data_IF_776481073774
#
_entry.id   IF_776481073774
#
_cell.length_a   1.000
_cell.length_b   1.000
_cell.length_c   1.000
_cell.angle_alpha   90.00
_cell.angle_beta   90.00
_cell.angle_gamma   90.00
#
_symmetry.space_group_name_H-M   'P 1'
#
loop_
_entity.id
_entity.type
_entity.pdbx_description
1 polymer ?
#
# COMPACT_ATOMS: atom_id res chain seq x y z
N UNK A 1 1.23 -6.52 -5.89
CA UNK A 1 0.13 -6.62 -6.09
C UNK A 1 -1.09 -5.30 -6.01
N UNK A 2 -0.64 -4.46 -4.97
CA UNK A 2 -1.55 -4.03 -4.79
C UNK A 2 -0.97 -2.53 -5.74
N UNK A 3 -0.09 -2.13 -6.21
CA UNK A 3 0.00 -1.58 -7.54
C UNK A 3 -0.70 -2.16 -8.26
N UNK A 4 -0.95 -3.11 -9.21
CA UNK A 4 -1.16 -3.54 -10.29
C UNK A 4 -2.42 -3.21 -9.94
N UNK A 5 -3.56 -3.48 -9.24
CA UNK A 5 -5.07 -3.35 -8.74
C UNK A 5 -4.81 -2.00 -8.52
N UNK A 6 -4.34 -0.70 -8.19
CA UNK A 6 -4.57 0.58 -8.11
C UNK A 6 -4.03 0.84 -9.81
N UNK A 7 -3.69 0.65 -10.32
CA UNK A 7 -3.34 1.16 -11.97
C UNK A 7 -4.20 0.43 -12.88
N UNK A 8 -5.69 -0.72 -12.71
CA UNK A 8 -6.04 -1.82 -13.40
C UNK A 8 -7.06 -0.21 -13.89
N UNK A 9 -7.63 -0.62 -14.84
CA UNK A 9 -8.56 0.50 -15.59
C UNK A 9 -10.27 0.43 -14.68
N UNK A 10 -10.35 -0.41 -14.61
CA UNK A 10 -11.67 -0.87 -14.01
C UNK A 10 -11.53 0.16 -12.56
N UNK A 11 -10.65 -0.03 -11.77
CA UNK A 11 -10.55 0.99 -10.75
C UNK A 11 -10.46 2.01 -10.75
N UNK A 12 -9.36 2.96 -11.81
CA UNK A 12 -9.62 4.10 -11.97
C UNK A 12 -10.90 4.90 -12.56
N UNK A 13 -12.12 3.91 -13.40
CA UNK A 13 -13.25 4.19 -13.81
C UNK A 13 -13.99 3.99 -12.52
N UNK A 14 -13.62 4.04 -11.26
CA UNK A 14 -14.59 3.26 -9.87
C UNK A 14 -14.47 3.99 -9.21
N UNK A 15 -13.08 4.52 -8.82
CA UNK A 15 -12.73 5.64 -7.99
C UNK A 15 -12.63 7.38 -8.52
N UNK A 16 -12.99 8.18 -7.85
CA UNK A 16 -12.69 9.69 -8.20
C UNK A 16 -11.52 9.89 -7.39
N UNK A 17 -11.13 9.61 -6.77
CA UNK A 17 -9.53 9.68 -6.12
C UNK A 17 -9.17 8.33 -5.51
N UNK A 18 -8.01 8.40 -6.30
CA UNK A 18 -6.80 6.78 -5.85
C UNK A 18 -5.66 8.08 -5.00
N UNK A 19 -5.79 6.90 -3.95
CA UNK A 19 -4.31 8.19 -2.91
C UNK A 19 -3.49 6.61 -2.64
N UNK A 20 -2.29 6.67 -3.09
CA UNK A 20 -1.14 6.08 -2.17
C UNK A 20 -0.27 6.62 -1.47
N UNK A 21 -0.18 6.21 0.19
CA UNK A 21 0.82 6.72 1.07
C UNK A 21 1.27 5.63 1.64
N UNK A 22 3.20 5.53 1.51
CA UNK A 22 3.79 5.18 2.12
C UNK A 22 4.53 5.18 3.73
N UNK A 23 3.78 4.28 4.63
CA UNK A 23 4.12 4.60 5.64
C UNK A 23 5.46 4.65 6.40
N UNK A 24 5.98 5.53 6.73
CA UNK A 24 7.58 5.89 7.13
C UNK A 24 8.13 5.47 8.38
N UNK A 25 9.04 4.86 8.40
CA UNK A 25 9.33 4.31 9.90
C UNK A 25 8.55 4.34 10.96
N UNK A 26 8.02 5.88 11.04
CA UNK A 26 7.34 6.65 12.38
C UNK A 26 5.73 6.52 11.79
N UNK A 27 4.88 6.25 12.71
CA UNK A 27 3.50 6.54 12.38
C UNK A 27 3.09 8.37 12.39
N UNK A 28 3.86 8.86 11.80
CA UNK A 28 3.72 10.62 11.81
C UNK A 28 2.48 10.54 10.66
N UNK A 29 1.29 10.95 12.00
CA UNK A 29 -0.32 11.34 11.51
C UNK A 29 -0.22 12.43 10.51
N UNK A 30 1.03 13.58 11.07
CA UNK A 30 1.11 14.77 10.30
C UNK A 30 1.33 14.93 9.11
N UNK A 31 2.49 14.05 8.85
CA UNK A 31 3.13 13.21 7.76
C UNK A 31 1.95 13.01 6.72
N UNK A 32 1.33 11.72 7.24
CA UNK A 32 0.61 10.99 6.34
C UNK A 32 -0.34 12.01 6.25
N UNK A 33 -1.12 12.63 6.72
CA UNK A 33 -2.32 13.42 6.58
C UNK A 33 -1.62 14.32 5.40
N UNK A 34 -0.55 15.11 5.27
CA UNK A 34 0.14 15.75 4.17
C UNK A 34 0.51 15.16 2.93
N UNK A 35 1.11 13.82 2.88
CA UNK A 35 1.07 12.78 1.88
C UNK A 35 -0.30 12.81 1.08
N UNK A 36 -1.42 12.47 1.91
CA UNK A 36 -3.07 12.46 1.79
C UNK A 36 -3.14 13.26 0.85
N UNK A 37 -3.00 14.39 1.40
CA UNK A 37 -3.34 15.80 1.05
C UNK A 37 -2.86 16.17 -0.16
N UNK A 38 -1.78 16.00 -0.88
CA UNK A 38 -0.95 16.08 -1.83
C UNK A 38 -1.42 15.58 -2.91
N UNK A 39 -2.00 14.49 -2.74
CA UNK A 39 -3.09 13.37 -3.83
C UNK A 39 -4.13 14.14 -4.35
N UNK A 40 -5.15 15.15 -2.94
CA UNK A 40 -6.38 15.75 -3.08
C UNK A 40 -6.49 16.80 -3.64
N UNK A 41 -5.74 17.36 -3.19
CA UNK A 41 -5.59 19.05 -2.86
C UNK A 41 -4.13 19.49 -3.97
N UNK A 42 -4.87 20.21 -5.32
CA UNK A 42 -3.76 20.82 -6.16
C UNK A 42 -3.32 22.22 -5.52
N UNK A 43 -3.90 22.75 -4.82
CA UNK A 43 -3.76 24.57 -4.77
C UNK A 43 -2.69 24.71 -3.42
N UNK A 44 -3.15 23.73 -2.73
CA UNK A 44 -2.05 23.28 -1.41
C UNK A 44 -2.34 24.69 -0.71
N UNK A 45 -3.25 24.95 -0.16
CA UNK A 45 -3.53 26.02 0.76
C UNK A 45 -3.05 26.18 2.41
N UNK A 46 -1.97 24.93 2.35
CA UNK A 46 -1.42 24.67 3.80
C UNK A 46 -0.13 24.57 2.95
N UNK A 47 0.40 25.03 5.06
CA UNK A 47 2.27 24.98 5.18
C UNK A 47 2.48 23.68 5.33
N UNK A 48 3.84 23.09 5.36
CA UNK A 48 4.41 22.12 6.23
C UNK A 48 4.08 22.01 7.68
N UNK A 49 4.02 23.23 8.12
CA UNK A 49 4.01 23.51 9.45
C UNK A 49 2.84 23.68 9.64
N UNK A 50 1.79 23.44 9.58
CA UNK A 50 -0.21 23.98 9.59
C UNK A 50 -0.21 22.55 10.84
N UNK A 51 -1.40 22.91 11.70
CA UNK A 51 -1.94 22.32 12.32
C UNK A 51 -2.26 20.97 12.03
N UNK A 52 -2.35 19.57 12.98
CA UNK A 52 -3.23 18.69 12.43
C UNK A 52 -4.62 19.45 12.04
N UNK A 53 -5.30 19.55 12.71
CA UNK A 53 -6.59 20.14 12.47
C UNK A 53 -7.12 20.90 11.58
N UNK A 54 -6.13 22.13 10.99
CA UNK A 54 -6.39 22.61 9.71
C UNK A 54 -5.74 21.88 8.58
N UNK A 55 -5.37 20.90 8.77
CA UNK A 55 -4.65 20.14 7.47
C UNK A 55 -6.28 18.86 7.77
N UNK A 56 -6.75 18.30 8.02
CA UNK A 56 -8.20 17.96 8.44
C UNK A 56 -8.99 18.14 7.97
N UNK A 57 -9.44 19.53 8.44
CA UNK A 57 -10.27 20.64 7.84
C UNK A 57 -10.52 20.38 6.22
N UNK A 58 -9.15 20.76 5.86
CA UNK A 58 -9.08 20.70 3.92
C UNK A 58 -9.08 19.44 3.44
N UNK A 59 -8.50 18.73 4.23
CA UNK A 59 -8.65 16.98 3.41
C UNK A 59 -10.24 16.73 3.09
N UNK A 60 -10.26 17.15 4.78
CA UNK A 60 -12.50 16.83 5.09
C UNK A 60 -12.98 17.11 3.56
N UNK A 61 -12.87 18.70 3.13
CA UNK A 61 -13.14 19.26 2.42
C UNK A 61 -12.95 18.58 0.83
N UNK A 62 -11.45 18.36 0.62
CA UNK A 62 -11.07 17.57 -0.60
C UNK A 62 -12.32 16.22 -1.00
N UNK A 63 -12.09 15.78 0.25
CA UNK A 63 -13.00 14.29 -0.46
C UNK A 63 -14.23 14.38 -0.60
N UNK A 64 -15.18 15.54 0.11
CA UNK A 64 -16.45 15.63 0.18
C UNK A 64 -17.17 14.96 -0.91
N UNK A 65 -18.24 14.01 -0.92
CA UNK A 65 -18.97 13.85 -2.02
C UNK A 65 -18.14 13.15 -3.07
N UNK A 66 -17.09 12.56 -3.09
CA UNK A 66 -16.55 11.96 -3.54
C UNK A 66 -15.90 10.30 -3.23
N UNK A 67 -15.85 9.59 -4.30
CA UNK A 67 -15.75 8.24 -3.95
C UNK A 67 -13.60 8.17 -4.56
N UNK A 68 -13.08 7.58 -2.96
CA UNK A 68 -11.72 7.54 -2.73
C UNK A 68 -11.71 5.88 -2.85
N UNK A 69 -10.64 5.48 -2.96
CA UNK A 69 -9.53 4.62 -2.56
C UNK A 69 -8.23 4.87 -1.69
N UNK A 70 -8.19 4.88 -0.46
CA UNK A 70 -6.82 5.16 0.14
C UNK A 70 -5.72 3.55 0.59
N UNK A 71 -5.32 4.07 -0.41
CA UNK A 71 -3.90 2.35 -0.09
C UNK A 71 -2.75 3.22 0.99
N UNK A 72 -2.71 2.42 1.66
CA UNK A 72 -1.79 2.57 2.98
C UNK A 72 -0.89 1.43 2.49
N UNK A 73 0.47 1.54 2.57
CA UNK A 73 1.67 0.79 1.91
C UNK A 73 2.57 0.92 3.25
N UNK A 74 2.98 -0.46 3.71
CA UNK A 74 3.91 -0.79 4.83
C UNK A 74 3.62 -0.82 5.80
N UNK A 75 2.56 -0.60 6.55
CA UNK A 75 2.16 -0.42 7.63
C UNK A 75 2.65 -1.20 9.13
N UNK A 76 3.37 -0.36 10.07
CA UNK A 76 3.72 -1.15 11.04
C UNK A 76 3.89 -0.71 12.74
N UNK A 77 3.32 0.06 12.77
CA UNK A 77 2.50 0.37 13.79
C UNK A 77 1.70 -0.52 14.97
N UNK A 78 2.78 -1.08 15.58
CA UNK A 78 1.74 -2.50 16.34
C UNK A 78 1.56 -1.79 17.92
N UNK A 79 1.67 -0.75 18.48
CA UNK A 79 1.84 -0.02 20.15
C UNK A 79 0.10 -0.23 20.39
N UNK A 80 -0.76 0.71 19.60
CA UNK A 80 -1.87 1.31 19.21
C UNK A 80 -2.37 1.49 18.29
N UNK A 81 -3.86 1.27 18.17
CA UNK A 81 -4.62 2.00 16.88
C UNK A 81 -4.78 3.79 17.10
N UNK A 82 -4.57 4.40 18.11
CA UNK A 82 -5.27 5.52 18.33
C UNK A 82 -4.21 6.66 17.04
N UNK A 83 -3.45 6.48 16.72
CA UNK A 83 -2.76 7.18 15.02
C UNK A 83 -3.86 6.76 14.46
N UNK A 84 -3.96 5.64 13.81
CA UNK A 84 -4.67 5.25 12.78
C UNK A 84 -6.52 5.61 12.73
N UNK A 85 -7.02 5.46 14.11
CA UNK A 85 -7.95 6.18 14.05
C UNK A 85 -8.20 7.97 14.19
N UNK A 86 -7.11 8.87 14.60
CA UNK A 86 -7.01 9.89 14.48
C UNK A 86 -6.60 9.85 12.58
N UNK A 87 -5.69 9.38 12.55
CA UNK A 87 -5.76 10.05 10.91
C UNK A 87 -7.00 9.53 10.10
N UNK A 88 -8.02 8.24 10.31
CA UNK A 88 -8.62 8.35 9.27
C UNK A 88 -10.46 9.11 9.56
N UNK A 89 -10.06 9.88 10.31
CA UNK A 89 -11.04 10.78 11.18
C UNK A 89 -12.06 11.74 10.33
N UNK A 90 -11.04 11.99 9.40
CA UNK A 90 -11.60 13.16 8.27
C UNK A 90 -12.60 12.56 7.60
N UNK A 91 -12.32 10.88 7.19
CA UNK A 91 -12.69 10.13 6.17
C UNK A 91 -14.08 9.93 6.56
N UNK A 92 -14.40 9.70 7.83
CA UNK A 92 -15.62 9.09 7.81
C UNK A 92 -16.90 10.35 8.14
N UNK A 93 -16.39 11.29 8.23
CA UNK A 93 -17.60 12.59 7.79
C UNK A 93 -18.26 12.40 6.23
N UNK A 94 -17.75 11.38 5.09
CA UNK A 94 -18.34 11.56 4.00
C UNK A 94 -19.34 10.78 3.67
N UNK A 95 -20.33 10.93 3.11
CA UNK A 95 -21.69 10.08 3.44
C UNK A 95 -21.74 9.21 1.63
N UNK A 96 -20.43 9.35 1.34
CA UNK A 96 -19.97 8.51 -0.17
C UNK A 96 -20.31 7.09 0.06
N UNK A 97 -21.22 6.27 -0.73
CA UNK A 97 -20.97 4.70 -0.48
C UNK A 97 -19.98 4.26 -1.51
N UNK A 98 -18.97 3.09 -1.04
CA UNK A 98 -17.77 2.31 -1.91
C UNK A 98 -16.47 3.17 -1.48
N UNK A 99 -16.07 3.83 -0.59
CA UNK A 99 -14.87 4.50 -0.47
C UNK A 99 -14.50 3.44 0.14
N UNK A 100 -13.01 2.98 0.07
CA UNK A 100 -12.70 1.96 0.51
C UNK A 100 -11.15 2.47 1.34
N UNK A 101 -10.19 2.07 2.54
CA UNK A 101 -8.89 2.03 2.82
C UNK A 101 -8.43 0.63 2.38
N UNK A 102 -7.39 0.27 1.72
CA UNK A 102 -6.90 -0.38 1.73
C UNK A 102 -5.04 -0.78 2.10
N UNK A 103 -4.80 -1.35 3.49
CA UNK A 103 -3.38 -1.16 4.10
C UNK A 103 -2.84 -2.72 3.63
N UNK A 104 -1.22 -2.36 3.54
CA UNK A 104 -0.48 -3.64 3.28
C UNK A 104 0.34 -3.62 4.54
N UNK A 105 1.19 -4.72 4.76
CA UNK A 105 1.73 -4.99 6.35
C UNK A 105 2.42 -6.37 5.94
N UNK A 106 3.55 -6.39 6.72
CA UNK A 106 4.28 -7.49 7.02
C UNK A 106 3.74 -8.38 7.75
N UNK A 107 3.05 -7.83 9.20
CA UNK A 107 2.87 -8.57 10.48
C UNK A 107 1.41 -8.64 10.80
N UNK A 108 0.77 -9.91 10.64
CA UNK A 108 -0.46 -10.23 11.16
C UNK A 108 -1.50 -9.32 12.07
N UNK A 109 -0.54 -8.87 13.34
CA UNK A 109 -0.51 -8.29 14.49
C UNK A 109 -1.22 -6.42 13.80
N UNK A 110 -0.27 -6.20 13.61
CA UNK A 110 -0.88 -5.05 12.70
C UNK A 110 -2.84 -5.20 11.97
N UNK A 111 -2.56 -5.96 10.91
CA UNK A 111 -3.76 -6.92 10.57
C UNK A 111 -4.64 -6.56 11.28
N UNK A 112 -4.72 -7.47 11.95
CA UNK A 112 -5.72 -7.38 13.11
C UNK A 112 -6.23 -6.52 13.54
N UNK A 113 -5.41 -5.75 14.01
CA UNK A 113 -5.53 -4.35 15.10
C UNK A 113 -6.66 -3.54 13.74
N UNK A 114 -5.92 -2.83 12.51
CA UNK A 114 -6.49 -2.17 11.91
C UNK A 114 -7.72 -2.39 11.22
N UNK A 115 -8.22 -4.02 10.68
CA UNK A 115 -8.66 -4.36 9.71
C UNK A 115 -10.29 -4.33 10.01
N UNK A 116 -11.11 -4.22 8.67
CA UNK A 116 -12.18 -4.34 9.51
C UNK A 116 -12.96 -5.43 8.34
N UNK A 117 -12.59 -6.01 8.25
CA UNK A 117 -12.77 -7.52 6.81
C UNK A 117 -11.61 -8.32 7.35
N UNK A 118 -11.65 -9.53 7.29
CA UNK A 118 -10.62 -10.51 6.97
C UNK A 118 -9.57 -10.53 6.03
N UNK A 119 -8.08 -10.56 6.45
CA UNK A 119 -7.25 -10.53 5.84
C UNK A 119 -6.83 -11.26 4.62
N UNK A 120 -6.35 -10.54 3.95
CA UNK A 120 -5.93 -11.28 2.47
C UNK A 120 -4.28 -12.03 3.12
N UNK A 121 -4.02 -13.14 3.50
CA UNK A 121 -2.77 -13.16 3.38
C UNK A 121 -2.16 -13.64 1.59
N UNK A 122 -1.29 -13.09 1.86
CA UNK A 122 -0.26 -13.37 0.30
C UNK A 122 0.63 -14.55 0.59
N UNK A 123 0.88 -15.76 -0.21
CA UNK A 123 1.32 -16.74 0.25
C UNK A 123 2.79 -16.19 -1.24
N UNK A 124 4.18 -16.37 -0.82
CA UNK A 124 5.09 -16.54 -1.68
C UNK A 124 5.34 -17.15 -2.67
N UNK A 125 5.49 -17.76 -3.68
CA UNK A 125 5.64 -18.28 -5.21
C UNK A 125 6.12 -19.51 -4.25
N UNK A 126 5.05 -20.38 -5.10
CA UNK A 126 5.35 -21.60 -5.24
C UNK A 126 7.14 -21.93 -5.14
N UNK A 127 7.60 -23.05 -4.97
CA UNK A 127 9.02 -23.75 -5.74
C UNK A 127 9.35 -23.36 -7.32
N UNK A 128 8.33 -24.39 -8.05
CA UNK A 128 8.54 -24.28 -9.44
C UNK A 128 7.99 -22.57 -9.56
N UNK A 129 7.30 -22.16 -9.69
CA UNK A 129 7.07 -20.80 -9.68
C UNK A 129 8.36 -19.53 -9.33
N UNK A 130 8.78 -20.19 -8.50
CA UNK A 130 9.90 -19.10 -7.72
C UNK A 130 11.29 -19.70 -8.52
N UNK A 131 11.70 -20.94 -8.85
CA UNK A 131 12.71 -21.21 -9.76
C UNK A 131 12.38 -20.23 -11.21
N UNK A 132 11.01 -20.63 -11.72
CA UNK A 132 11.24 -19.69 -12.64
C UNK A 132 11.48 -18.48 -13.01
N UNK A 133 10.94 -17.29 -12.13
CA UNK A 133 11.00 -16.65 -12.03
C UNK A 133 12.89 -16.37 -11.72
N UNK A 134 13.41 -16.62 -10.79
CA UNK A 134 14.90 -16.92 -10.04
C UNK A 134 15.32 -16.82 -11.77
N UNK A 135 15.36 -17.93 -12.48
CA UNK A 135 15.81 -17.98 -13.75
C UNK A 135 16.08 -16.71 -14.65
N UNK A 136 14.65 -16.45 -14.80
CA UNK A 136 14.36 -15.18 -15.24
C UNK A 136 15.41 -14.14 -14.80
N UNK A 137 15.19 -13.71 -13.94
CA UNK A 137 16.26 -12.52 -13.28
C UNK A 137 17.52 -12.99 -13.66
N UNK A 138 18.18 -14.12 -13.10
CA UNK A 138 19.66 -13.95 -13.30
C UNK A 138 20.19 -14.58 -14.65
N UNK A 139 19.10 -14.85 -15.63
CA UNK A 139 20.03 -14.97 -16.47
C UNK A 139 18.95 -14.42 -17.97
N UNK A 140 18.34 -13.19 -17.52
CA UNK A 140 17.75 -12.02 -18.54
C UNK A 140 16.98 -12.85 -20.11
N UNK A 141 16.49 -14.01 -20.04
CA UNK A 141 15.76 -14.54 -21.13
C UNK A 141 17.04 -15.10 -22.00
N UNK A 142 17.89 -15.36 -21.55
CA UNK A 142 19.61 -16.13 -22.29
C UNK A 142 18.99 -17.49 -21.83
N UNK A 143 18.83 -18.46 -22.86
CA UNK A 143 18.56 -19.58 -23.04
C UNK A 143 19.85 -20.17 -22.78
N UNK A 144 20.31 -20.21 -21.32
CA UNK A 144 21.11 -20.93 -20.67
C UNK A 144 21.07 -22.13 -20.52
N UNK A 145 20.06 -22.71 -21.01
CA UNK A 145 19.51 -24.57 -20.65
C UNK A 145 20.45 -25.19 -21.11
N UNK A 146 21.70 -24.54 -21.99
CA UNK A 146 22.86 -25.38 -22.01
C UNK A 146 23.82 -25.70 -21.08
N UNK A 147 23.53 -24.92 -19.80
CA UNK A 147 24.74 -25.07 -19.00
C UNK A 147 24.27 -26.43 -17.71
N UNK A 148 24.18 -27.35 -17.17
CA UNK A 148 23.45 -27.66 -16.54
C UNK A 148 24.38 -27.71 -15.21
N UNK A 149 25.63 -27.31 -14.71
CA UNK A 149 26.27 -26.86 -13.65
C UNK A 149 25.64 -25.93 -13.16
N UNK A 150 25.20 -24.68 -13.69
CA UNK A 150 24.86 -23.43 -13.33
C UNK A 150 23.38 -23.29 -13.15
N UNK A 151 22.61 -24.51 -13.58
CA UNK A 151 21.24 -24.98 -13.17
C UNK A 151 21.37 -25.49 -11.88
N UNK A 152 22.30 -26.63 -11.47
CA UNK A 152 22.33 -27.17 -10.08
C UNK A 152 22.43 -26.14 -8.89
N UNK A 153 23.72 -25.28 -9.33
CA UNK A 153 23.68 -24.06 -8.27
C UNK A 153 22.51 -23.18 -8.04
N UNK A 154 22.38 -22.67 -9.48
CA UNK A 154 21.40 -21.64 -9.17
C UNK A 154 19.59 -22.38 -8.38
N UNK A 155 19.81 -23.64 -8.68
CA UNK A 155 18.32 -24.04 -7.44
C UNK A 155 18.30 -24.27 -6.18
N UNK A 156 20.40 -24.13 -6.05
CA UNK A 156 20.54 -24.31 -4.73
C UNK A 156 20.43 -23.02 -4.19
N UNK A 157 20.91 -22.04 -4.78
CA UNK A 157 20.61 -20.27 -4.43
C UNK A 157 19.47 -20.33 -4.44
N UNK A 158 18.26 -20.63 -5.04
CA UNK A 158 16.86 -20.40 -5.10
C UNK A 158 15.91 -21.14 -3.85
N UNK A 159 16.29 -21.68 -3.82
CA UNK A 159 16.35 -22.72 -2.28
C UNK A 159 16.48 -21.99 -1.08
N UNK A 160 17.73 -21.79 -0.94
CA UNK A 160 18.12 -20.82 -0.07
C UNK A 160 17.53 -19.53 0.32
N UNK A 161 17.14 -18.87 -0.77
CA UNK A 161 16.18 -17.57 -0.81
C UNK A 161 15.14 -17.18 -0.61
N UNK A 162 14.31 -18.72 -0.80
CA UNK A 162 12.70 -18.69 -0.36
C UNK A 162 12.69 -18.61 1.20
#
# INVERSE_FOLDING_TARGET
>A
LVRYVYHAKRIKDHFNLLIWVCVSTNFDVVGLTLQILDHVCEDRPYEKKSSLNKLQEILQENIRNKRFLLVMDDMWEEKDRSGWIKLLAPLKSNKVKGCMVLATTRTKSVAKMIGTMDEITLSGLDEKEFWLFFKACAFRNDNREHHPGLQSIGKQIAKALK
#
